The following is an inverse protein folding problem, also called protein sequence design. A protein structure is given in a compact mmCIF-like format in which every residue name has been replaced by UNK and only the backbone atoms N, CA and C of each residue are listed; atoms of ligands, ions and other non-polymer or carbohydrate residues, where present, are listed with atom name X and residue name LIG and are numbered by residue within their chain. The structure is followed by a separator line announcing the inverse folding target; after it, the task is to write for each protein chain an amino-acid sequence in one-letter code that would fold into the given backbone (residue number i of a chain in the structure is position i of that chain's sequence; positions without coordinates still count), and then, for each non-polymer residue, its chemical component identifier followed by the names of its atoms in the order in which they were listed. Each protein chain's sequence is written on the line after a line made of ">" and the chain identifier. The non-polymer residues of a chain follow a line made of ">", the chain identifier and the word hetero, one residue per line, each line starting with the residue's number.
data_IF_628946815940
#
_entry.id   IF_628946815940
#
_cell.length_a   1.000
_cell.length_b   1.000
_cell.length_c   1.000
_cell.angle_alpha   90.00
_cell.angle_beta   90.00
_cell.angle_gamma   90.00
#
_symmetry.space_group_name_H-M   'P 1'
#
loop_
_entity.id
_entity.type
_entity.pdbx_description
1 polymer ?
#
# COMPACT_ATOMS: atom_id res chain seq x y z
N UNK A 1 6.50 -18.17 -35.37
CA UNK A 1 6.07 -18.33 -34.74
C UNK A 1 5.77 -18.15 -33.97
N UNK A 2 5.11 -17.42 -33.73
CA UNK A 2 4.49 -16.69 -32.83
C UNK A 2 3.89 -17.54 -31.71
N UNK A 3 3.66 -18.07 -32.24
CA UNK A 3 3.03 -18.97 -31.13
C UNK A 3 3.63 -18.78 -29.78
N UNK A 4 4.65 -18.79 -30.31
CA UNK A 4 4.90 -18.31 -28.81
C UNK A 4 4.66 -17.26 -28.35
N UNK A 5 4.69 -15.97 -29.08
CA UNK A 5 4.40 -15.25 -27.83
C UNK A 5 3.10 -15.42 -27.39
N UNK A 6 2.45 -15.69 -27.46
CA UNK A 6 0.70 -15.62 -26.50
C UNK A 6 1.15 -16.96 -25.83
N UNK A 7 1.62 -18.08 -25.72
CA UNK A 7 1.61 -18.65 -25.20
C UNK A 7 3.14 -18.66 -24.12
N UNK A 8 3.83 -17.87 -24.47
CA UNK A 8 4.84 -17.58 -23.59
C UNK A 8 4.33 -16.42 -23.06
N UNK A 9 3.48 -16.51 -22.17
CA UNK A 9 3.24 -15.59 -20.97
C UNK A 9 4.55 -15.81 -20.25
N UNK A 10 4.84 -14.73 -20.21
CA UNK A 10 5.99 -14.41 -19.30
C UNK A 10 5.53 -14.90 -17.79
N UNK A 11 6.75 -15.95 -17.36
CA UNK A 11 6.78 -16.34 -16.28
C UNK A 11 6.71 -15.26 -15.34
N UNK A 12 5.56 -14.58 -14.94
CA UNK A 12 5.77 -13.93 -14.07
C UNK A 12 6.23 -14.42 -12.30
N UNK A 13 7.54 -13.72 -12.03
CA UNK A 13 7.69 -13.77 -10.95
C UNK A 13 6.71 -13.59 -9.89
N UNK A 14 5.91 -14.72 -9.04
CA UNK A 14 6.03 -14.39 -8.08
C UNK A 14 6.12 -13.13 -6.99
N UNK A 15 4.56 -12.61 -6.83
CA UNK A 15 5.07 -11.28 -6.06
C UNK A 15 5.20 -11.63 -4.68
N UNK A 16 6.45 -10.81 -4.44
CA UNK A 16 6.89 -11.12 -2.95
C UNK A 16 5.98 -10.93 -2.23
N UNK A 17 5.99 -11.29 -0.98
CA UNK A 17 5.21 -10.99 0.40
C UNK A 17 6.47 -10.52 1.79
N UNK A 18 7.19 -10.16 1.01
CA UNK A 18 8.61 -9.54 2.16
C UNK A 18 8.88 -7.91 1.82
N UNK A 19 8.41 -7.85 0.56
CA UNK A 19 8.66 -6.07 0.27
C UNK A 19 7.97 -5.78 -0.53
N UNK A 20 8.05 -4.49 -0.15
CA UNK A 20 6.53 -3.65 -1.14
C UNK A 20 6.91 -3.15 -2.28
N UNK A 21 6.25 -3.37 -3.32
CA UNK A 21 5.88 -3.21 -4.78
C UNK A 21 6.46 -1.23 -5.05
N UNK A 22 6.46 -0.83 -5.66
CA UNK A 22 7.27 0.50 -6.35
C UNK A 22 5.35 1.48 -6.33
N UNK A 23 4.65 1.24 -6.17
CA UNK A 23 3.77 1.12 -5.98
C UNK A 23 2.70 1.51 -4.78
N UNK A 24 3.18 0.67 -3.70
CA UNK A 24 2.45 0.58 -2.64
C UNK A 24 3.63 1.55 -2.14
N UNK A 25 4.47 1.66 -2.10
CA UNK A 25 5.47 2.18 -1.21
C UNK A 25 5.18 4.27 -1.56
N UNK A 26 5.15 3.95 -2.76
CA UNK A 26 4.81 5.71 -3.56
C UNK A 26 3.28 6.24 -2.72
N UNK A 27 2.11 5.08 -2.77
CA UNK A 27 0.77 5.56 -2.19
C UNK A 27 1.13 6.12 -1.19
N UNK A 28 1.58 5.19 0.11
CA UNK A 28 2.43 4.89 1.53
C UNK A 28 2.61 6.61 1.82
N UNK A 29 4.13 6.91 0.77
CA UNK A 29 4.43 7.63 1.17
C UNK A 29 3.84 9.37 0.97
N UNK A 30 3.05 8.91 0.20
CA UNK A 30 2.41 10.14 -0.11
C UNK A 30 1.08 10.46 0.85
N UNK A 31 0.75 9.17 1.40
CA UNK A 31 -0.10 9.32 2.35
C UNK A 31 0.11 10.41 3.58
N UNK A 32 1.52 9.94 3.78
CA UNK A 32 2.02 11.33 4.74
C UNK A 32 1.95 12.94 4.61
N UNK A 33 1.49 13.23 3.50
CA UNK A 33 1.26 14.69 3.46
C UNK A 33 -0.48 15.41 4.28
N UNK A 34 -1.01 13.74 4.12
CA UNK A 34 -2.76 14.17 5.09
C UNK A 34 -2.13 14.00 6.55
N UNK A 35 -1.06 13.95 7.17
CA UNK A 35 -1.11 13.42 8.38
C UNK A 35 -0.15 15.30 8.95
N UNK A 36 -0.26 14.83 10.15
CA UNK A 36 0.31 16.43 10.74
C UNK A 36 1.79 15.71 11.03
N UNK A 37 2.63 16.66 10.99
CA UNK A 37 4.27 16.32 10.71
C UNK A 37 4.54 15.37 11.57
N UNK A 38 4.12 15.15 12.95
CA UNK A 38 4.97 14.28 13.99
C UNK A 38 4.24 12.80 13.21
N UNK A 39 3.21 12.51 13.33
CA UNK A 39 2.85 11.34 12.64
C UNK A 39 3.42 11.34 11.15
N UNK A 40 3.58 12.07 10.31
CA UNK A 40 4.00 11.95 8.97
C UNK A 40 5.40 11.12 9.11
N UNK A 41 6.51 11.94 10.28
CA UNK A 41 7.11 11.44 10.39
C UNK A 41 7.64 9.68 10.63
N UNK A 42 6.46 9.15 11.76
CA UNK A 42 5.81 7.68 12.19
C UNK A 42 5.98 7.48 10.90
N UNK A 43 4.77 7.79 10.05
CA UNK A 43 4.40 6.85 9.19
C UNK A 43 5.96 5.84 8.26
N UNK A 44 6.79 7.48 7.61
CA UNK A 44 7.94 7.00 7.16
C UNK A 44 8.61 6.33 7.51
N UNK A 45 9.10 6.08 8.61
CA UNK A 45 9.89 4.74 9.55
C UNK A 45 9.01 3.73 9.57
N UNK A 46 7.39 3.53 9.87
CA UNK A 46 6.53 2.73 9.94
C UNK A 46 6.84 1.89 8.68
N UNK A 47 6.61 2.52 7.52
CA UNK A 47 6.62 2.22 6.06
C UNK A 47 7.75 1.30 6.00
N UNK A 48 9.34 1.97 6.75
CA UNK A 48 10.29 0.83 6.21
C UNK A 48 10.64 0.13 7.84
N UNK A 49 9.55 -0.49 8.20
CA UNK A 49 9.61 -1.52 9.05
C UNK A 49 8.92 -2.72 8.41
N UNK A 50 7.87 -2.42 7.48
CA UNK A 50 7.19 -3.62 6.80
C UNK A 50 7.50 -4.25 6.18
N UNK A 51 7.55 -5.61 6.45
CA UNK A 51 8.29 -6.66 6.05
C UNK A 51 7.40 -7.99 5.58
N UNK A 52 5.63 -7.88 6.34
CA UNK A 52 5.12 -8.44 5.61
C UNK A 52 3.94 -8.05 4.75
N UNK A 53 3.73 -8.33 3.57
CA UNK A 53 2.14 -8.02 2.92
C UNK A 53 1.62 -8.88 2.39
N UNK A 54 0.74 -9.03 2.56
CA UNK A 54 -0.76 -10.15 2.40
C UNK A 54 -1.45 -9.49 1.21
N UNK A 55 -1.77 -9.92 0.25
CA UNK A 55 -2.24 -9.56 -0.90
C UNK A 55 -3.26 -10.65 -1.66
N UNK A 56 -4.65 -10.56 -1.02
CA UNK A 56 -5.56 -11.59 -1.23
C UNK A 56 -5.49 -11.22 -3.17
N UNK A 57 -6.43 -12.39 -3.59
CA UNK A 57 -6.82 -13.00 -4.64
C UNK A 57 -7.26 -11.31 -5.28
N UNK A 58 -8.40 -10.90 -5.17
CA UNK A 58 -8.92 -9.85 -5.95
C UNK A 58 -8.23 -8.76 -5.37
N UNK A 59 -7.33 -8.16 -4.65
CA UNK A 59 -5.97 -7.14 -4.83
C UNK A 59 -7.17 -6.23 -4.35
N UNK A 60 -8.27 -5.90 -3.64
CA UNK A 60 -9.09 -4.89 -2.98
C UNK A 60 -8.49 -4.20 -1.57
N UNK A 61 -7.84 -5.20 -1.11
CA UNK A 61 -7.09 -4.80 0.24
C UNK A 61 -5.75 -5.47 0.21
N UNK A 62 -4.82 -4.47 0.55
CA UNK A 62 -3.78 -4.91 0.38
C UNK A 62 -2.70 -4.87 2.19
N UNK A 63 -2.83 -5.70 2.81
CA UNK A 63 -2.36 -5.50 4.44
C UNK A 63 -0.66 -5.49 4.73
N UNK A 64 -0.91 -5.04 5.54
CA UNK A 64 1.19 -4.52 5.53
C UNK A 64 1.42 -4.73 7.28
N UNK A 65 2.29 -5.51 7.42
CA UNK A 65 2.70 -6.03 8.80
C UNK A 65 4.42 -5.91 9.14
N UNK A 66 4.59 -5.75 10.21
CA UNK A 66 5.49 -5.84 10.50
C UNK A 66 6.34 -6.73 11.41
N UNK A 67 6.59 -7.97 10.97
CA UNK A 67 6.95 -9.12 11.62
C UNK A 67 8.47 -9.60 12.28
N UNK A 68 8.49 -10.23 13.40
CA UNK A 68 9.55 -9.87 14.22
C UNK A 68 9.48 -11.58 14.93
N UNK A 69 10.46 -12.75 14.20
CA UNK A 69 10.16 -14.16 14.91
C UNK A 69 8.85 -14.50 14.86
N UNK A 70 8.29 -14.47 13.32
CA UNK A 70 6.71 -15.36 12.89
C UNK A 70 5.56 -14.05 13.69
N UNK A 71 6.04 -12.98 14.56
CA UNK A 71 5.10 -12.73 15.17
C UNK A 71 4.88 -11.15 14.64
N UNK A 72 3.50 -10.50 15.00
CA UNK A 72 3.39 -9.83 14.16
C UNK A 72 3.58 -8.41 15.28
N UNK A 73 4.94 -7.66 15.10
CA UNK A 73 5.20 -6.75 16.12
C UNK A 73 5.49 -5.11 15.40
N UNK A 74 4.94 -4.23 16.03
CA UNK A 74 5.85 -3.03 15.81
C UNK A 74 6.61 -2.46 16.75
N UNK A 75 7.80 -1.73 16.76
CA UNK A 75 8.23 -1.19 17.59
C UNK A 75 7.21 -0.37 17.90
N UNK A 76 7.28 -0.08 19.57
CA UNK A 76 6.58 0.66 20.29
C UNK A 76 6.78 1.91 19.98
N UNK A 77 7.82 2.16 19.86
CA UNK A 77 8.25 4.10 19.41
C UNK A 77 7.95 4.73 17.99
N UNK A 78 7.62 3.75 17.48
CA UNK A 78 6.87 4.15 15.49
C UNK A 78 5.42 4.21 16.05
N UNK A 79 5.08 3.64 17.05
CA UNK A 79 3.29 3.87 16.98
C UNK A 79 2.50 5.13 16.96
N UNK A 80 1.79 5.68 16.17
CA UNK A 80 0.79 7.08 16.59
C UNK A 80 0.26 6.65 17.87
N UNK A 81 0.00 7.98 18.92
CA UNK A 81 -0.55 8.25 20.09
C UNK A 81 -2.53 7.55 19.92
N UNK A 82 -2.41 7.38 18.43
CA UNK A 82 -4.15 6.96 18.66
C UNK A 82 -3.92 5.84 17.95
N UNK A 83 -4.76 4.94 18.60
CA UNK A 83 -5.12 3.47 18.28
C UNK A 83 -5.96 2.94 18.09
N UNK A 84 -7.09 3.77 17.25
CA UNK A 84 -8.60 3.49 16.74
C UNK A 84 -8.06 3.19 15.48
N UNK A 85 -8.99 2.52 14.73
CA UNK A 85 -8.65 2.51 13.34
C UNK A 85 -9.23 3.68 12.66
N UNK A 86 -8.77 4.07 11.71
CA UNK A 86 -8.49 5.37 11.18
C UNK A 86 -8.22 5.20 9.31
N UNK A 87 -8.93 5.87 8.85
CA UNK A 87 -8.24 6.55 7.46
C UNK A 87 -7.52 7.31 7.57
N UNK A 88 -6.30 7.17 7.17
CA UNK A 88 -5.34 8.06 6.86
C UNK A 88 -5.65 8.81 6.16
N UNK A 89 -6.05 9.03 4.87
CA UNK A 89 -6.03 9.34 3.53
C UNK A 89 -6.92 8.40 2.60
N UNK A 90 -7.72 9.52 1.35
CA UNK A 90 -8.15 9.08 0.36
C UNK A 90 -7.39 9.41 -0.76
N UNK A 91 -6.83 8.73 -1.58
CA UNK A 91 -6.14 9.35 -2.88
C UNK A 91 -6.82 9.28 -4.48
N UNK A 92 -6.63 10.24 -5.37
CA UNK A 92 -7.05 9.87 -6.38
C UNK A 92 -6.21 9.51 -7.26
N UNK A 93 -5.86 8.31 -8.35
CA UNK A 93 -4.78 8.16 -8.69
C UNK A 93 -4.88 7.54 -10.10
N UNK A 94 -4.04 7.97 -10.82
CA UNK A 94 -4.23 7.15 -12.41
C UNK A 94 -3.18 6.57 -12.34
N UNK A 95 -3.29 5.02 -12.81
CA UNK A 95 -2.76 4.14 -12.97
C UNK A 95 -2.45 4.11 -14.55
N UNK A 96 -1.97 4.22 -15.12
CA UNK A 96 -1.94 4.31 -16.38
C UNK A 96 -3.36 4.90 -17.18
N UNK A 97 -4.23 4.55 -17.63
CA UNK A 97 -5.11 5.07 -18.26
C UNK A 97 -6.21 5.20 -17.16
N UNK A 98 -6.48 4.44 -15.80
CA UNK A 98 -7.38 4.05 -15.63
C UNK A 98 -7.39 4.91 -13.96
N UNK A 99 -8.22 5.04 -13.93
CA UNK A 99 -8.94 6.00 -12.87
C UNK A 99 -9.00 5.06 -11.06
N UNK A 100 -8.57 5.34 -10.31
CA UNK A 100 -8.98 4.59 -9.26
C UNK A 100 -8.68 5.40 -7.80
N UNK A 101 -9.29 5.26 -6.74
CA UNK A 101 -9.79 5.66 -5.20
C UNK A 101 -8.80 4.87 -4.45
N UNK A 102 -7.94 5.23 -3.57
CA UNK A 102 -7.16 4.16 -2.82
C UNK A 102 -7.89 5.37 -1.39
N UNK A 103 -7.53 4.24 -0.17
CA UNK A 103 -7.76 4.71 0.93
C UNK A 103 -6.39 4.21 1.67
N UNK A 104 -5.85 4.37 2.52
CA UNK A 104 -4.79 3.99 3.39
C UNK A 104 -5.56 4.26 4.71
N UNK A 105 -5.67 2.94 5.44
CA UNK A 105 -6.25 2.93 6.39
C UNK A 105 -5.23 2.76 7.80
N UNK A 106 -4.69 3.03 9.01
CA UNK A 106 -4.14 2.52 10.17
C UNK A 106 -5.27 1.68 10.97
N UNK A 107 -4.21 1.41 11.40
CA UNK A 107 -5.27 0.40 13.03
C UNK A 107 -4.03 0.08 13.92
N UNK A 108 -4.87 0.58 15.35
CA UNK A 108 -3.27 0.07 16.25
C UNK A 108 -2.14 1.07 16.15
N UNK A 109 -2.20 2.24 15.75
CA UNK A 109 -1.38 2.93 15.82
C UNK A 109 -0.06 2.95 14.58
N UNK A 110 -0.79 2.11 13.78
CA UNK A 110 0.52 2.01 12.78
C UNK A 110 -0.34 1.66 11.47
N UNK A 111 -0.03 1.67 10.02
CA UNK A 111 -0.45 1.61 8.74
C UNK A 111 -0.86 -0.02 8.58
N UNK A 112 -1.71 0.23 8.13
CA UNK A 112 -2.62 -1.10 8.32
C UNK A 112 -3.07 -1.62 6.85
N UNK A 113 -3.34 -1.21 5.97
CA UNK A 113 -3.88 -1.57 4.90
C UNK A 113 -3.80 -0.39 3.21
N UNK A 114 -3.62 -0.89 2.57
CA UNK A 114 -4.37 -0.32 0.93
C UNK A 114 -5.76 -0.91 0.69
N UNK A 115 -6.67 0.06 0.01
CA UNK A 115 -8.04 -0.37 -0.10
C UNK A 115 -8.15 0.09 -1.26
N UNK A 116 -8.85 -0.14 -2.58
CA UNK A 116 -9.01 0.03 -3.38
C UNK A 116 -10.60 -0.72 -3.98
N UNK A 117 -11.79 -0.22 -4.51
CA UNK A 117 -13.30 -0.88 -4.66
C UNK A 117 -12.73 -1.79 -6.02
N UNK A 118 -12.07 -0.75 -6.79
CA UNK A 118 -11.59 -1.85 -7.92
C UNK A 118 -10.86 -2.97 -8.06
N UNK A 119 -10.02 -3.03 -6.47
CA UNK A 119 -9.05 -4.40 -6.92
C UNK A 119 -8.04 -3.26 -7.60
N UNK A 120 -6.66 -3.81 -6.89
CA UNK A 120 -5.30 -3.44 -7.44
C UNK A 120 -4.87 -4.26 -9.02
N UNK A 121 -5.48 -5.77 -8.81
CA UNK A 121 -4.79 -6.23 -9.94
C UNK A 121 -6.06 -6.06 -11.32
N UNK A 122 -6.89 -5.07 -11.10
CA UNK A 122 -7.46 -4.62 -12.52
C UNK A 122 -6.65 -3.58 -12.70
N UNK A 123 -5.88 -2.85 -12.51
CA UNK A 123 -4.69 -1.80 -12.60
C UNK A 123 -3.21 -2.10 -13.18
N UNK A 124 -3.07 -1.26 -13.65
CA UNK A 124 -1.44 -0.85 -14.71
C UNK A 124 -0.55 -0.78 -13.26
N UNK A 125 -0.41 -2.03 -12.15
CA UNK A 125 0.70 -1.35 -11.08
C UNK A 125 1.97 -1.40 -11.17
N UNK A 126 2.02 -2.08 -12.72
CA UNK A 126 3.80 -1.88 -12.82
C UNK A 126 3.91 -0.67 -13.99
N UNK A 127 3.12 0.19 -13.97
CA UNK A 127 3.15 1.17 -15.00
C UNK A 127 3.56 2.50 -14.84
N UNK A 128 3.13 3.67 -15.15
CA UNK A 128 2.84 4.94 -14.52
C UNK A 128 1.80 5.22 -13.35
N UNK A 129 2.62 5.62 -12.33
CA UNK A 129 1.04 5.88 -11.64
C UNK A 129 1.33 7.14 -11.16
N UNK A 130 -0.17 8.03 -11.05
CA UNK A 130 -0.09 10.08 -11.07
C UNK A 130 -0.92 9.44 -9.65
N UNK A 131 -0.33 10.22 -8.82
CA UNK A 131 -1.13 10.76 -7.62
C UNK A 131 -1.51 12.11 -7.76
N UNK A 132 -2.97 12.17 -8.03
CA UNK A 132 -3.88 13.15 -8.51
C UNK A 132 -3.97 14.25 -7.37
N UNK A 133 -4.16 13.29 -6.45
CA UNK A 133 -4.87 14.28 -4.76
C UNK A 133 -5.04 13.33 -3.89
N UNK A 134 -4.58 13.71 -2.68
CA UNK A 134 -4.69 13.55 -1.30
C UNK A 134 -5.40 13.78 -0.62
N UNK A 135 -6.49 13.54 -0.03
CA UNK A 135 -7.39 14.05 0.48
C UNK A 135 -7.66 13.52 1.96
N UNK A 136 -7.33 14.58 3.36
CA UNK A 136 -7.59 13.91 4.34
C UNK A 136 -8.91 13.30 5.01
N UNK A 137 -9.18 12.78 5.89
CA UNK A 137 -10.57 12.07 6.10
C UNK A 137 -11.19 13.54 6.76
N UNK A 138 -12.28 13.76 6.38
CA UNK A 138 -13.29 14.41 6.91
C UNK A 138 -13.65 14.30 8.24
#
# INVERSE_FOLDING_TARGET
>A
MAALTGSLRPIVAPTPANQLLPFEKALLHAAASALQPTEAALLAKQVDCINHIRRPSDWKRIEFQCKHWFRVRWPAQLLFDRTETFRIATMACQFGAKDALVDVWAEGGHVSALESAVGFSGLSISGPLNILAVHPPV
#
